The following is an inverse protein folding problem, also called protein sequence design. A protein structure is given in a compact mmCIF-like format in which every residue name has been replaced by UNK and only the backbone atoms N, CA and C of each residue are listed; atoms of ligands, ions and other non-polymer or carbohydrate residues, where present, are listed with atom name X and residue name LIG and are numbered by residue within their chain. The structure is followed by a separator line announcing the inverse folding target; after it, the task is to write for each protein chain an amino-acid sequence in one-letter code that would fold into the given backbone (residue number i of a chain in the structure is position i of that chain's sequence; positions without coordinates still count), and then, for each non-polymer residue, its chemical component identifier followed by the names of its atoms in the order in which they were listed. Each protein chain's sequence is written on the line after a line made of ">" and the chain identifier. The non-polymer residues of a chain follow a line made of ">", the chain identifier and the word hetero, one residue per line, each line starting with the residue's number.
data_IF_812697487505
#
_entry.id   IF_812697487505
#
_cell.length_a   1.000
_cell.length_b   1.000
_cell.length_c   1.000
_cell.angle_alpha   90.00
_cell.angle_beta   90.00
_cell.angle_gamma   90.00
#
_symmetry.space_group_name_H-M   'P 1'
#
loop_
_entity.id
_entity.type
_entity.pdbx_description
1 polymer ?
#
# COMPACT_ATOMS: atom_id res chain seq x y z
N UNK A 1 -0.18 7.43 -30.64
CA UNK A 1 -0.95 7.62 -29.67
C UNK A 1 -0.30 7.07 -28.36
N UNK A 2 0.08 7.70 -27.91
CA UNK A 2 1.17 6.78 -26.38
C UNK A 2 0.84 7.73 -25.23
N UNK A 3 0.59 8.87 -24.92
CA UNK A 3 0.69 9.81 -23.98
C UNK A 3 -0.18 9.54 -22.98
N UNK A 4 -1.65 9.36 -23.15
CA UNK A 4 -2.72 8.35 -22.53
C UNK A 4 -2.62 7.25 -20.86
N UNK A 5 -1.29 6.95 -21.21
CA UNK A 5 -1.35 5.19 -20.56
C UNK A 5 -0.50 6.11 -19.21
N UNK A 6 0.23 6.77 -19.29
CA UNK A 6 0.81 7.27 -18.24
C UNK A 6 0.20 8.29 -17.03
N UNK A 7 -0.64 8.98 -17.62
CA UNK A 7 -2.12 9.77 -16.79
C UNK A 7 -3.01 8.96 -16.51
N UNK A 8 -2.79 7.54 -16.56
CA UNK A 8 -3.96 6.54 -16.28
C UNK A 8 -3.71 5.49 -14.84
N UNK A 9 -2.23 5.51 -15.22
CA UNK A 9 -1.42 5.04 -13.98
C UNK A 9 -1.26 5.53 -13.35
N UNK A 10 -0.96 6.96 -12.96
CA UNK A 10 -0.90 7.34 -12.27
C UNK A 10 -2.13 7.93 -11.12
N UNK A 11 -3.30 7.75 -11.73
CA UNK A 11 -4.77 8.62 -11.18
C UNK A 11 -5.11 7.00 -10.92
N UNK A 12 -4.16 5.33 -11.08
CA UNK A 12 -4.87 4.37 -10.27
C UNK A 12 -4.15 4.16 -9.26
N UNK A 13 -2.61 4.46 -8.94
CA UNK A 13 -2.14 4.31 -7.93
C UNK A 13 -2.34 5.30 -6.60
N UNK A 14 -2.60 6.10 -7.09
CA UNK A 14 -3.12 7.29 -6.00
C UNK A 14 -4.82 6.85 -4.99
N UNK A 15 -5.70 6.12 -6.23
CA UNK A 15 -6.60 5.43 -5.83
C UNK A 15 -6.38 3.78 -4.67
N UNK A 16 -5.67 3.48 -5.06
CA UNK A 16 -4.96 2.30 -4.43
C UNK A 16 -4.40 2.86 -2.99
N UNK A 17 -3.58 3.86 -2.61
CA UNK A 17 -3.32 4.57 -2.09
C UNK A 17 -4.23 5.02 -0.84
N UNK A 18 -5.39 5.03 -1.25
CA UNK A 18 -6.86 5.62 -0.52
C UNK A 18 -7.40 4.66 0.03
N UNK A 19 -7.57 3.40 -0.89
CA UNK A 19 -8.02 2.51 -0.68
C UNK A 19 -7.42 1.91 0.80
N UNK A 20 -5.68 1.47 0.46
CA UNK A 20 -4.81 1.40 2.03
C UNK A 20 -5.22 2.07 3.06
N UNK A 21 -5.35 3.16 3.16
CA UNK A 21 -5.34 3.88 4.20
C UNK A 21 -7.30 3.64 4.55
N UNK A 22 -8.12 3.92 3.79
CA UNK A 22 -9.51 3.51 4.14
C UNK A 22 -9.06 2.10 4.94
N UNK A 23 -8.68 0.89 4.35
CA UNK A 23 -8.47 -0.32 4.81
C UNK A 23 -7.77 -0.15 6.62
N UNK A 24 -6.85 0.86 6.56
CA UNK A 24 -6.14 0.90 7.88
C UNK A 24 -7.33 1.15 8.80
N UNK A 25 -7.81 2.52 8.59
CA UNK A 25 -8.73 2.99 9.45
C UNK A 25 -10.07 2.07 9.72
N UNK A 26 -10.33 1.13 8.80
CA UNK A 26 -11.64 -0.02 8.84
C UNK A 26 -10.84 -0.62 9.69
N UNK A 27 -9.38 -1.19 10.23
CA UNK A 27 -9.06 -2.08 10.46
C UNK A 27 -9.28 -1.31 12.38
N UNK A 28 -8.79 -0.28 12.62
CA UNK A 28 -8.91 0.16 13.95
C UNK A 28 -10.00 0.65 14.24
N UNK A 29 -10.73 0.61 13.42
CA UNK A 29 -12.81 1.02 13.73
C UNK A 29 -13.05 -0.72 14.40
N UNK A 30 -12.55 -1.47 13.51
CA UNK A 30 -13.09 -3.18 14.06
C UNK A 30 -12.08 -3.41 15.38
N UNK A 31 -10.91 -3.20 15.49
CA UNK A 31 -10.29 -3.28 16.65
C UNK A 31 -10.92 -3.12 17.96
N UNK A 32 -11.49 -1.57 17.72
CA UNK A 32 -12.23 -0.78 18.61
C UNK A 32 -13.58 -1.07 19.08
N UNK A 33 -14.58 -1.66 17.75
CA UNK A 33 -15.32 -2.65 18.16
C UNK A 33 -15.03 -3.88 19.07
N UNK A 34 -14.21 -4.48 18.96
CA UNK A 34 -13.97 -6.04 19.46
C UNK A 34 -13.51 -5.60 21.14
N UNK A 35 -12.75 -3.88 21.50
CA UNK A 35 -12.50 -4.10 22.79
C UNK A 35 -14.12 -3.62 23.27
N UNK A 36 -15.08 -2.83 22.77
CA UNK A 36 -16.27 -2.54 23.69
C UNK A 36 -16.87 -3.77 23.34
N UNK A 37 -17.12 -4.64 22.75
CA UNK A 37 -17.17 -6.56 23.08
C UNK A 37 -16.64 -6.77 24.23
N UNK A 38 -15.26 -6.70 24.41
CA UNK A 38 -14.79 -7.24 25.68
C UNK A 38 -15.42 -6.60 26.45
N UNK A 39 -15.15 -5.47 26.58
CA UNK A 39 -15.62 -4.44 28.10
C UNK A 39 -16.85 -4.78 28.47
N UNK A 40 -18.02 -4.83 27.36
CA UNK A 40 -19.42 -5.33 27.69
C UNK A 40 -19.68 -6.47 28.02
N UNK A 41 -18.58 -7.53 27.54
CA UNK A 41 -18.57 -8.83 28.31
C UNK A 41 -18.22 -9.24 29.52
N UNK A 42 -17.13 -8.36 29.67
CA UNK A 42 -16.07 -8.05 31.37
C UNK A 42 -17.69 -7.87 32.17
N UNK A 43 -18.62 -6.63 31.80
CA UNK A 43 -19.28 -6.37 33.11
C UNK A 43 -20.75 -7.15 32.68
N UNK A 44 -21.25 -7.85 31.99
CA UNK A 44 -22.41 -8.87 32.06
C UNK A 44 -21.67 -10.04 32.71
N UNK A 45 -20.21 -10.34 32.61
CA UNK A 45 -19.98 -11.57 33.21
C UNK A 45 -19.80 -11.14 35.11
N UNK A 46 -19.28 -9.85 35.10
CA UNK A 46 -19.37 -9.16 36.56
C UNK A 46 -20.82 -9.35 37.10
N UNK A 47 -21.38 -8.86 36.46
CA UNK A 47 -23.09 -8.63 36.64
C UNK A 47 -23.68 -10.14 36.89
N UNK A 48 -23.22 -11.71 35.91
CA UNK A 48 -23.55 -12.80 36.27
C UNK A 48 -23.37 -13.19 37.75
N UNK A 49 -22.01 -12.82 38.01
CA UNK A 49 -21.24 -13.38 39.25
C UNK A 49 -21.65 -12.62 40.08
N UNK A 50 -22.25 -11.41 40.48
CA UNK A 50 -22.95 -10.63 41.54
C UNK A 50 -23.89 -11.53 41.92
N UNK A 51 -24.83 -11.80 40.44
CA UNK A 51 -26.28 -12.69 41.69
C UNK A 51 -25.45 -14.27 42.06
N UNK A 52 -24.83 -15.05 41.22
CA UNK A 52 -24.46 -15.93 42.37
C UNK A 52 -23.53 -16.07 43.65
N UNK A 53 -23.01 -14.77 43.96
CA UNK A 53 -22.54 -14.84 45.53
C UNK A 53 -22.57 -13.98 46.10
N UNK A 54 -24.40 -13.52 45.79
CA UNK A 54 -24.96 -13.30 46.88
C UNK A 54 -26.26 -14.29 48.08
N UNK A 55 -25.20 -14.25 49.06
CA UNK A 55 -25.98 -14.95 50.08
C UNK A 55 -27.41 -14.49 50.52
N UNK A 56 -27.25 -13.20 49.91
CA UNK A 56 -28.70 -12.28 50.60
C UNK A 56 -29.84 -12.24 49.67
N UNK A 57 -29.78 -13.48 48.90
CA UNK A 57 -31.02 -13.25 48.38
C UNK A 57 -32.05 -14.82 48.59
N UNK A 58 -32.88 -15.00 49.36
CA UNK A 58 -33.51 -15.96 49.45
C UNK A 58 -35.13 -15.69 49.24
N UNK A 59 -36.30 -16.34 48.32
CA UNK A 59 -36.60 -17.27 48.00
C UNK A 59 -37.43 -16.19 47.12
N UNK A 60 -36.59 -15.66 45.62
CA UNK A 60 -36.89 -16.18 44.27
C UNK A 60 -36.00 -16.54 43.57
N UNK A 61 -35.73 -17.78 43.74
CA UNK A 61 -35.16 -18.59 43.17
C UNK A 61 -35.06 -18.68 41.67
N UNK A 62 -36.32 -18.17 41.00
CA UNK A 62 -36.67 -18.39 39.68
C UNK A 62 -36.48 -17.39 39.03
N UNK A 63 -36.64 -16.04 39.70
CA UNK A 63 -36.43 -14.70 38.67
C UNK A 63 -34.88 -14.68 38.53
N UNK A 64 -33.93 -14.62 39.37
CA UNK A 64 -32.96 -14.59 39.49
C UNK A 64 -32.24 -15.79 38.43
N UNK A 65 -32.71 -16.94 38.55
CA UNK A 65 -31.83 -18.17 37.80
C UNK A 65 -31.98 -17.74 36.33
N UNK A 66 -33.57 -17.66 35.58
CA UNK A 66 -33.91 -16.69 34.18
C UNK A 66 -33.05 -15.78 33.75
N UNK A 67 -32.85 -14.67 34.86
CA UNK A 67 -32.20 -13.49 34.28
C UNK A 67 -30.48 -14.19 34.01
N UNK A 68 -29.79 -14.58 34.78
CA UNK A 68 -28.43 -15.14 34.95
C UNK A 68 -28.39 -15.91 33.81
N UNK A 69 -29.56 -16.76 33.45
CA UNK A 69 -29.46 -17.96 32.12
C UNK A 69 -29.35 -17.20 30.94
N UNK A 70 -30.45 -16.23 30.79
CA UNK A 70 -30.29 -14.94 29.57
C UNK A 70 -29.17 -14.20 29.69
N UNK A 71 -28.57 -14.18 30.61
CA UNK A 71 -27.26 -13.45 30.40
C UNK A 71 -25.64 -14.10 29.99
N UNK A 72 -26.01 -15.56 30.70
CA UNK A 72 -25.16 -16.17 30.36
C UNK A 72 -25.11 -16.56 28.86
N UNK A 73 -26.39 -16.81 27.93
CA UNK A 73 -26.94 -17.11 26.92
C UNK A 73 -26.62 -15.60 26.21
N UNK A 74 -26.87 -14.99 26.19
CA UNK A 74 -26.22 -13.54 26.02
C UNK A 74 -24.40 -13.10 25.37
N UNK A 75 -23.99 -13.53 26.44
CA UNK A 75 -22.55 -13.64 26.05
C UNK A 75 -22.05 -14.90 25.82
N UNK A 76 -22.58 -15.85 25.64
CA UNK A 76 -22.03 -17.21 24.98
C UNK A 76 -22.19 -17.51 23.25
N UNK A 77 -23.60 -16.95 22.89
CA UNK A 77 -24.48 -17.01 21.71
C UNK A 77 -24.10 -16.42 20.88
N UNK A 78 -24.35 -15.15 21.66
CA UNK A 78 -24.81 -13.65 21.06
C UNK A 78 -23.10 -12.97 20.57
N UNK A 79 -22.81 -12.38 21.98
CA UNK A 79 -21.48 -11.83 21.86
C UNK A 79 -20.20 -12.42 21.26
N UNK A 80 -19.98 -13.69 21.58
CA UNK A 80 -19.21 -14.37 21.19
C UNK A 80 -19.07 -14.64 19.53
N UNK A 81 -20.58 -15.02 19.05
CA UNK A 81 -20.42 -14.73 17.19
C UNK A 81 -20.06 -13.67 16.65
N UNK A 82 -20.35 -12.17 17.66
CA UNK A 82 -20.19 -10.91 16.97
C UNK A 82 -18.93 -10.92 16.92
N UNK A 83 -18.05 -11.22 18.50
CA UNK A 83 -16.51 -10.86 18.54
C UNK A 83 -15.91 -12.07 17.26
N UNK A 84 -16.32 -12.79 17.25
CA UNK A 84 -15.70 -13.75 16.14
C UNK A 84 -15.96 -13.49 14.70
N UNK A 85 -16.93 -13.17 14.45
CA UNK A 85 -17.05 -12.30 12.87
C UNK A 85 -16.81 -11.18 12.96
N UNK A 86 -16.03 -10.17 13.92
CA UNK A 86 -15.68 -8.34 14.22
C UNK A 86 -13.97 -9.14 13.53
N UNK A 87 -13.43 -10.39 14.67
CA UNK A 87 -12.08 -10.65 14.09
C UNK A 87 -11.92 -11.48 12.83
N UNK A 88 -12.94 -11.65 11.88
CA UNK A 88 -12.79 -12.23 10.79
C UNK A 88 -12.72 -11.43 9.64
N UNK A 89 -13.38 -10.13 9.96
CA UNK A 89 -13.25 -9.07 8.74
C UNK A 89 -11.91 -8.20 9.22
N UNK A 90 -11.73 -8.22 10.11
CA UNK A 90 -10.48 -7.56 10.58
C UNK A 90 -9.35 -8.34 10.15
N UNK A 91 -9.31 -9.66 9.81
CA UNK A 91 -8.05 -10.64 8.86
C UNK A 91 -8.60 -9.99 8.01
N UNK A 92 -9.85 -10.19 7.16
CA UNK A 92 -10.09 -9.95 5.67
C UNK A 92 -9.55 -8.69 5.43
N UNK A 93 -9.34 -7.68 6.14
CA UNK A 93 -9.11 -6.53 5.73
C UNK A 93 -7.76 -6.21 5.81
N UNK A 94 -6.99 -6.86 6.78
CA UNK A 94 -5.54 -6.78 6.60
C UNK A 94 -5.21 -7.53 5.42
N UNK A 95 -5.85 -8.17 5.23
CA UNK A 95 -5.17 -9.37 3.43
C UNK A 95 -5.72 -8.19 2.84
N UNK A 96 -7.09 -7.83 2.14
CA UNK A 96 -7.26 -7.05 1.35
C UNK A 96 -5.51 -5.51 1.53
N UNK A 97 -5.76 -5.44 2.86
CA UNK A 97 -4.50 -4.09 2.82
C UNK A 97 -3.28 -4.91 2.37
N UNK A 98 -2.92 -5.96 2.36
CA UNK A 98 -1.92 -6.32 2.06
C UNK A 98 -1.69 -6.64 0.63
N UNK A 99 -2.55 -7.40 -0.02
CA UNK A 99 -2.78 -7.48 -1.32
C UNK A 99 -2.38 -6.30 -2.39
N UNK A 100 -3.24 -4.90 -2.13
CA UNK A 100 -2.79 -3.60 -2.17
C UNK A 100 -1.49 -3.25 -2.01
N UNK A 101 -0.89 -3.33 -1.21
CA UNK A 101 0.56 -2.91 -1.05
C UNK A 101 1.51 -3.57 -1.98
N UNK A 102 1.09 -5.37 -2.59
CA UNK A 102 1.84 -5.83 -2.96
C UNK A 102 1.79 -5.03 -4.27
N UNK A 103 0.05 -4.95 -5.06
CA UNK A 103 0.22 -4.39 -6.18
C UNK A 103 1.07 -2.82 -6.51
N UNK A 104 0.48 -1.71 -5.35
CA UNK A 104 1.71 -0.80 -5.28
C UNK A 104 3.11 -0.84 -5.71
N UNK A 105 3.90 -1.96 -5.42
CA UNK A 105 5.05 -2.27 -5.63
C UNK A 105 5.21 -2.92 -6.38
N UNK A 106 4.40 -3.61 -7.29
CA UNK A 106 4.54 -3.80 -8.84
C UNK A 106 4.21 -2.90 -10.17
N UNK A 107 3.13 -2.01 -9.56
CA UNK A 107 3.06 -0.75 -9.69
C UNK A 107 4.38 -0.11 -9.89
N UNK A 108 5.04 0.29 -9.51
CA UNK A 108 6.51 1.01 -9.30
C UNK A 108 7.20 0.12 -9.70
N UNK A 109 7.74 -1.32 -9.60
CA UNK A 109 8.87 -2.03 -10.29
C UNK A 109 8.43 -2.11 -11.80
N UNK A 110 7.37 -2.18 -12.30
CA UNK A 110 7.14 -1.74 -13.71
C UNK A 110 7.10 -0.48 -14.19
N UNK A 111 7.05 0.58 -13.37
CA UNK A 111 7.26 2.13 -14.13
C UNK A 111 8.53 2.28 -13.95
N UNK A 112 9.34 1.60 -13.16
CA UNK A 112 11.13 1.66 -13.01
C UNK A 112 11.60 0.88 -14.21
N UNK A 113 11.00 -0.10 -14.61
CA UNK A 113 11.35 -1.00 -15.66
C UNK A 113 11.07 -0.43 -17.11
N UNK A 114 9.70 -0.09 -17.26
CA UNK A 114 9.70 1.13 -18.41
C UNK A 114 10.44 2.07 -18.74
N UNK A 115 11.10 3.00 -17.60
CA UNK A 115 11.78 4.12 -17.69
C UNK A 115 13.13 3.60 -18.02
N UNK A 116 13.91 2.41 -17.86
CA UNK A 116 15.02 1.87 -18.06
C UNK A 116 14.88 1.63 -19.27
N UNK A 117 13.63 1.11 -19.93
CA UNK A 117 13.60 0.59 -21.22
C UNK A 117 13.67 1.43 -22.20
N UNK A 118 13.24 2.94 -22.04
CA UNK A 118 12.89 4.26 -22.95
C UNK A 118 14.77 4.56 -22.45
N UNK A 119 15.00 4.56 -21.41
CA UNK A 119 16.35 5.16 -21.70
C UNK A 119 17.54 4.14 -22.07
N UNK A 120 17.24 3.43 -22.31
CA UNK A 120 17.91 2.02 -23.23
C UNK A 120 17.63 1.91 -25.06
N UNK A 121 17.08 2.72 -24.90
CA UNK A 121 16.41 2.93 -26.31
C UNK A 121 16.95 3.67 -26.85
N UNK A 122 17.54 4.89 -26.29
CA UNK A 122 18.27 5.74 -27.00
C UNK A 122 19.80 5.43 -26.90
N UNK A 123 20.07 4.47 -28.17
CA UNK A 123 21.41 4.73 -28.43
C UNK A 123 21.50 5.81 -28.91
N UNK A 124 22.94 7.12 -28.66
CA UNK A 124 23.13 8.16 -29.20
C UNK A 124 23.09 8.47 -30.84
N UNK A 125 21.99 9.51 -30.95
CA UNK A 125 22.30 10.00 -32.67
C UNK A 125 23.58 10.87 -32.11
N UNK A 126 24.75 10.95 -31.80
CA UNK A 126 25.41 12.04 -31.51
C UNK A 126 27.03 11.82 -31.84
N UNK A 127 27.12 10.15 -32.70
CA UNK A 127 28.04 9.08 -33.22
C UNK A 127 28.22 9.72 -34.93
N UNK A 128 27.78 10.71 -35.43
CA UNK A 128 28.12 11.27 -36.64
C UNK A 128 28.19 12.80 -36.59
N UNK A 129 29.01 13.22 -35.71
CA UNK A 129 29.71 14.71 -36.33
C UNK A 129 31.22 14.56 -35.84
N UNK A 130 32.25 13.89 -37.13
CA UNK A 130 33.26 13.74 -37.64
C UNK A 130 33.64 13.15 -38.26
N UNK A 131 33.96 13.12 -39.59
CA UNK A 131 34.10 13.20 -40.65
C UNK A 131 33.63 13.64 -42.20
N UNK A 132 33.99 14.88 -42.33
CA UNK A 132 34.18 15.96 -43.68
C UNK A 132 34.48 17.43 -43.10
N UNK A 133 35.98 17.92 -43.54
CA UNK A 133 36.52 19.22 -43.76
C UNK A 133 37.24 18.87 -42.91
N UNK A 134 39.00 18.42 -42.95
CA UNK A 134 40.33 19.01 -43.09
C UNK A 134 41.23 17.92 -43.51
N UNK A 135 41.07 17.43 -44.94
CA UNK A 135 42.34 17.10 -45.41
C UNK A 135 42.95 17.37 -46.93
N UNK A 136 43.08 18.83 -46.85
CA UNK A 136 43.95 19.59 -47.81
C UNK A 136 44.75 20.79 -47.72
N UNK A 137 45.14 20.47 -47.20
CA UNK A 137 46.58 21.51 -46.78
C UNK A 137 47.81 20.90 -46.25
N UNK A 138 49.07 20.23 -46.65
CA UNK A 138 50.15 20.01 -45.76
C UNK A 138 51.15 19.98 -46.85
N UNK A 139 51.72 21.28 -47.14
CA UNK A 139 53.04 21.36 -47.08
C UNK A 139 53.77 22.08 -48.58
N UNK A 140 54.37 22.83 -48.61
CA UNK A 140 55.46 22.98 -47.42
C UNK A 140 56.03 24.43 -47.76
N UNK A 141 57.02 25.28 -46.51
CA UNK A 141 57.42 26.47 -46.52
C UNK A 141 58.58 27.71 -47.95
N UNK A 142 58.66 28.70 -47.31
CA UNK A 142 58.87 29.82 -48.57
C UNK A 142 60.47 29.80 -48.32
N UNK A 143 60.86 30.23 -49.85
CA UNK A 143 62.67 31.13 -49.94
C UNK A 143 62.37 31.76 -51.15
N UNK A 144 62.50 32.98 -50.73
CA UNK A 144 62.90 34.35 -51.74
C UNK A 144 64.34 34.07 -51.85
N UNK A 145 64.52 34.97 -53.15
CA UNK A 145 65.55 35.49 -53.68
C UNK A 145 66.28 34.57 -54.35
N UNK A 146 67.22 35.59 -56.01
CA UNK A 146 66.41 36.86 -56.55
C UNK A 146 67.13 36.47 -58.01
N UNK A 147 66.59 37.14 -59.04
CA UNK A 147 67.09 36.93 -60.41
C UNK A 147 68.41 37.16 -60.89
N UNK A 148 69.05 36.82 -61.91
CA UNK A 148 69.88 37.07 -63.08
C UNK A 148 70.12 35.64 -63.79
N UNK A 149 70.08 35.83 -65.13
CA UNK A 149 69.70 36.84 -66.10
C UNK A 149 71.11 36.07 -67.57
N UNK A 150 70.70 36.23 -68.37
CA UNK A 150 71.93 35.53 -70.11
C UNK A 150 72.13 34.50 -70.60
N UNK A 151 71.65 34.58 -71.71
CA UNK A 151 72.48 34.07 -72.70
C UNK A 151 71.70 32.47 -72.85
#
# INVERSE_FOLDING_TARGET
>A
MESDTNSIVGSQTKSEVKLVLELTDIIDELNSINHLFEAQRDTLDTTVKSFDNSDWFAPEEDRYKLLTEELSTMITQYMESCMKQVKRMTANAQRTKDCLKDLLDLQQKEETLNEAHYSHRRPGNDMYKNGNEAASSLSAAPAAVEPLGAL
#
